data_IF_134848862560
#
_entry.id   IF_134848862560
#
_cell.length_a   1.000
_cell.length_b   1.000
_cell.length_c   1.000
_cell.angle_alpha   90.00
_cell.angle_beta   90.00
_cell.angle_gamma   90.00
#
_symmetry.space_group_name_H-M   'P 1'
#
loop_
_entity.id
_entity.type
_entity.pdbx_description
1 polymer ?
#
# COMPACT_ATOMS: atom_id res chain seq x y z
N UNK A 1 -34.62 20.63 35.95
CA UNK A 1 -33.05 20.44 36.24
C UNK A 1 -32.92 19.88 34.81
N UNK A 2 -34.00 19.86 33.85
CA UNK A 2 -33.50 19.43 32.33
C UNK A 2 -32.68 20.25 31.49
N UNK A 3 -32.63 21.26 31.48
CA UNK A 3 -31.69 21.60 30.46
C UNK A 3 -30.43 21.71 30.60
N UNK A 4 -29.57 21.16 31.49
CA UNK A 4 -28.33 20.73 31.61
C UNK A 4 -28.12 19.65 31.16
N UNK A 5 -29.18 18.50 31.44
CA UNK A 5 -29.01 16.82 30.77
C UNK A 5 -28.65 17.13 29.42
N UNK A 6 -29.63 17.74 28.56
CA UNK A 6 -29.86 17.95 26.92
C UNK A 6 -28.51 18.51 26.47
N UNK A 7 -27.84 19.63 27.15
CA UNK A 7 -26.09 20.69 26.63
C UNK A 7 -25.16 19.35 27.05
N UNK A 8 -25.00 18.68 27.99
CA UNK A 8 -23.93 17.76 27.74
C UNK A 8 -24.28 16.79 26.56
N UNK A 9 -25.04 16.40 26.61
CA UNK A 9 -25.27 15.22 25.42
C UNK A 9 -25.39 16.13 24.09
N UNK A 10 -25.92 17.26 24.16
CA UNK A 10 -25.01 17.56 22.58
C UNK A 10 -23.76 18.23 22.77
N UNK A 11 -22.97 18.42 23.70
CA UNK A 11 -21.48 18.62 23.94
C UNK A 11 -20.86 17.44 23.41
N UNK A 12 -21.04 16.24 23.78
CA UNK A 12 -20.77 14.87 23.84
C UNK A 12 -20.52 14.49 22.22
N UNK A 13 -21.60 14.33 21.58
CA UNK A 13 -22.26 14.64 20.14
C UNK A 13 -21.22 15.28 19.50
N UNK A 14 -20.94 16.67 19.55
CA UNK A 14 -19.74 17.32 19.26
C UNK A 14 -18.53 16.84 18.89
N UNK A 15 -18.58 16.35 20.26
CA UNK A 15 -16.86 16.48 20.53
C UNK A 15 -16.66 14.57 20.10
N UNK A 16 -17.38 13.55 19.99
CA UNK A 16 -17.17 11.99 19.34
C UNK A 16 -17.48 12.76 17.62
N UNK A 17 -18.24 13.09 17.12
CA UNK A 17 -18.00 13.14 15.82
C UNK A 17 -16.69 14.27 15.51
N UNK A 18 -16.74 15.17 16.27
CA UNK A 18 -14.58 15.35 15.86
C UNK A 18 -13.57 14.47 15.96
N UNK A 19 -13.67 13.74 17.14
CA UNK A 19 -12.68 12.81 17.42
C UNK A 19 -12.48 11.44 15.79
N UNK A 20 -14.00 10.94 15.34
CA UNK A 20 -14.24 10.10 14.19
C UNK A 20 -13.62 10.80 12.82
N UNK A 21 -13.72 12.22 13.12
CA UNK A 21 -13.40 13.02 11.36
C UNK A 21 -11.76 12.79 11.72
N UNK A 22 -11.22 13.01 13.46
CA UNK A 22 -9.48 13.06 13.26
C UNK A 22 -8.97 12.09 13.32
N UNK A 23 -9.48 10.84 13.22
CA UNK A 23 -9.52 9.57 12.96
C UNK A 23 -9.24 8.91 11.57
N UNK A 24 -10.40 9.26 11.30
CA UNK A 24 -10.82 9.13 9.27
C UNK A 24 -9.72 10.13 8.41
N UNK A 25 -8.86 10.38 9.27
CA UNK A 25 -7.94 11.60 8.04
C UNK A 25 -7.52 10.16 6.88
N UNK A 26 -7.90 10.75 6.20
CA UNK A 26 -7.42 9.97 4.68
C UNK A 26 -6.27 9.68 4.38
N UNK A 27 -5.15 8.18 5.10
CA UNK A 27 -3.79 8.11 4.52
C UNK A 27 -3.77 8.74 3.14
N UNK A 28 -2.82 9.58 3.82
CA UNK A 28 -2.20 10.68 2.22
C UNK A 28 -1.32 9.56 2.04
N UNK A 29 -1.37 8.29 0.62
CA UNK A 29 -0.58 7.64 0.11
C UNK A 29 0.14 8.31 -0.72
N UNK A 30 1.26 8.88 -0.35
CA UNK A 30 2.09 9.55 -1.50
C UNK A 30 3.13 8.48 -2.12
N UNK A 31 3.01 8.73 -3.39
CA UNK A 31 4.04 8.05 -4.33
C UNK A 31 4.90 8.74 -4.54
N UNK A 32 5.95 8.02 -4.75
CA UNK A 32 6.98 8.90 -6.05
C UNK A 32 7.16 8.43 -7.00
N UNK A 33 7.04 9.30 -7.88
CA UNK A 33 8.71 8.76 -9.19
C UNK A 33 9.63 8.41 -9.42
N UNK A 34 10.10 7.98 -10.39
CA UNK A 34 11.78 7.16 -10.47
C UNK A 34 12.75 8.12 -10.05
N UNK A 35 12.42 9.32 -10.20
CA UNK A 35 13.17 10.44 -9.78
C UNK A 35 12.82 11.08 -8.31
N UNK A 36 12.53 10.28 -7.31
CA UNK A 36 11.76 10.45 -5.89
C UNK A 36 10.94 11.84 -5.59
N UNK A 37 10.54 12.46 -7.07
CA UNK A 37 9.67 13.58 -6.99
C UNK A 37 8.18 13.17 -6.57
N UNK A 38 7.52 13.91 -5.57
CA UNK A 38 6.21 13.20 -4.78
C UNK A 38 5.00 13.80 -5.96
N UNK A 39 4.46 12.46 -6.60
CA UNK A 39 3.00 12.42 -7.10
C UNK A 39 2.11 12.69 -6.61
N UNK A 40 1.62 13.74 -6.39
CA UNK A 40 -0.04 14.69 -5.91
C UNK A 40 -1.00 14.28 -6.72
N UNK A 41 -1.24 14.40 -7.84
CA UNK A 41 -2.34 13.87 -8.98
C UNK A 41 -2.88 12.55 -8.76
N UNK A 42 -3.86 12.07 -8.53
CA UNK A 42 -4.47 10.72 -8.66
C UNK A 42 -4.02 9.83 -10.26
N UNK A 43 -4.07 10.95 -11.11
CA UNK A 43 -3.65 10.17 -12.41
C UNK A 43 -1.85 9.70 -12.57
N UNK A 44 -1.53 10.76 -12.10
CA UNK A 44 0.31 10.41 -12.33
C UNK A 44 0.65 8.86 -10.79
N UNK A 45 0.07 9.20 -10.31
CA UNK A 45 -0.16 7.75 -9.67
C UNK A 45 -0.52 6.47 -10.01
N UNK A 46 -1.86 6.51 -10.95
CA UNK A 46 -2.08 5.25 -11.76
C UNK A 46 -0.87 4.86 -12.77
N UNK A 47 -0.45 6.27 -13.38
CA UNK A 47 0.52 6.05 -14.26
C UNK A 47 1.86 4.70 -13.93
N UNK A 48 1.91 5.47 -12.37
CA UNK A 48 3.12 4.78 -11.73
C UNK A 48 3.06 3.35 -11.29
N UNK A 49 2.19 3.40 -10.94
CA UNK A 49 1.30 2.14 -10.40
C UNK A 49 1.38 0.81 -11.96
N UNK A 50 0.68 1.74 -13.29
CA UNK A 50 0.98 0.48 -14.33
C UNK A 50 2.42 0.64 -14.81
N UNK A 51 3.35 1.32 -14.75
CA UNK A 51 4.98 1.64 -14.92
C UNK A 51 5.80 0.13 -14.30
N UNK A 52 5.25 0.17 -12.48
CA UNK A 52 5.59 -0.58 -11.98
C UNK A 52 5.54 -1.92 -11.88
N UNK A 53 4.10 -2.16 -12.35
CA UNK A 53 3.47 -3.88 -12.84
C UNK A 53 4.35 -3.91 -13.52
N UNK A 54 4.42 -3.38 -14.88
CA UNK A 54 5.09 -3.76 -16.18
C UNK A 54 6.49 -3.96 -15.66
N UNK A 55 7.39 -3.64 -15.22
CA UNK A 55 8.77 -3.92 -14.94
C UNK A 55 8.46 -4.76 -14.19
N UNK A 56 7.50 -5.57 -13.03
CA UNK A 56 7.79 -6.24 -12.14
C UNK A 56 7.10 -7.40 -13.04
N UNK A 57 6.22 -7.56 -14.30
CA UNK A 57 5.73 -8.53 -15.18
C UNK A 57 6.91 -8.72 -15.86
N UNK A 58 7.51 -7.94 -15.97
CA UNK A 58 8.95 -8.20 -17.59
C UNK A 58 9.86 -8.55 -17.13
N UNK A 59 10.48 -8.36 -15.68
CA UNK A 59 11.80 -8.57 -15.05
C UNK A 59 11.72 -10.37 -14.76
N UNK A 60 10.19 -10.90 -14.24
CA UNK A 60 10.32 -12.08 -14.03
C UNK A 60 10.30 -13.29 -15.56
N UNK A 61 10.79 -12.35 -16.70
CA UNK A 61 10.74 -13.08 -18.33
C UNK A 61 12.36 -12.91 -18.23
N UNK A 62 12.97 -11.99 -17.90
CA UNK A 62 14.93 -12.12 -17.61
C UNK A 62 15.16 -12.83 -16.73
N UNK A 63 14.93 -13.12 -15.39
CA UNK A 63 15.32 -14.38 -14.59
C UNK A 63 14.67 -15.54 -14.70
N UNK A 64 14.47 -15.91 -15.65
CA UNK A 64 13.33 -16.91 -15.93
C UNK A 64 14.27 -18.44 -16.83
N UNK A 65 15.35 -17.65 -17.99
CA UNK A 65 16.39 -18.05 -18.21
C UNK A 65 17.89 -18.84 -17.62
N UNK A 66 17.71 -18.30 -16.25
CA UNK A 66 19.21 -18.81 -15.74
C UNK A 66 19.12 -19.77 -14.84
N UNK A 67 18.18 -20.32 -14.52
CA UNK A 67 17.83 -21.54 -13.43
C UNK A 67 17.49 -23.13 -13.96
N UNK A 68 18.09 -23.29 -15.01
CA UNK A 68 18.47 -24.67 -15.27
C UNK A 68 19.21 -25.16 -15.60
N UNK A 69 20.69 -25.37 -14.30
CA UNK A 69 22.05 -25.66 -14.51
C UNK A 69 21.83 -25.67 -12.77
N UNK A 70 21.41 -26.34 -11.70
CA UNK A 70 21.80 -27.89 -12.08
C UNK A 70 21.17 -28.78 -10.65
N UNK A 71 20.24 -29.37 -10.94
CA UNK A 71 20.12 -30.58 -10.04
C UNK A 71 20.17 -32.34 -10.55
N UNK A 72 21.67 -32.26 -11.02
CA UNK A 72 21.64 -33.74 -11.19
C UNK A 72 23.00 -34.24 -10.89
N UNK A 73 22.38 -34.69 -9.33
CA UNK A 73 23.40 -35.37 -8.77
C UNK A 73 22.52 -36.14 -7.35
N UNK A 74 22.34 -37.47 -8.15
CA UNK A 74 21.50 -38.36 -7.23
C UNK A 74 23.01 -39.45 -6.90
N UNK A 75 22.76 -39.53 -5.30
CA UNK A 75 23.38 -40.71 -4.53
C UNK A 75 23.67 -41.82 -5.07
N UNK A 76 25.20 -41.89 -5.27
CA UNK A 76 25.54 -43.26 -6.36
C UNK A 76 25.52 -44.11 -5.04
N UNK A 77 25.02 -44.99 -5.10
CA UNK A 77 24.75 -46.49 -3.96
C UNK A 77 26.02 -46.82 -4.48
N UNK A 78 27.50 -47.27 -3.76
CA UNK A 78 28.38 -48.56 -4.77
C UNK A 78 27.56 -50.03 -4.09
N UNK A 79 27.32 -50.87 -5.17
CA UNK A 79 27.76 -51.91 -5.31
C UNK A 79 28.90 -52.83 -5.91
#
# INVERSE_FOLDING_TARGET
MVGAYKRKEIQNFYQDSKKVRQTNKQRTTYCTDEDELLLGETKQKLTRWAQYFEKLLNEEEEEGEMLTQEVADGPRVAM
#
